data_IF_758496008736
#
_entry.id   IF_758496008736
#
_cell.length_a   1.000
_cell.length_b   1.000
_cell.length_c   1.000
_cell.angle_alpha   90.00
_cell.angle_beta   90.00
_cell.angle_gamma   90.00
#
_symmetry.space_group_name_H-M   'P 1'
#
loop_
_entity.id
_entity.type
_entity.pdbx_description
1 polymer ?
#
# COMPACT_ATOMS: atom_id res chain seq x y z
N UNK A 1 17.87 -21.19 -9.18
CA UNK A 1 19.18 -20.71 -8.04
C UNK A 1 19.45 -19.48 -8.00
N UNK A 2 18.41 -18.30 -7.71
CA UNK A 2 18.65 -17.15 -7.25
C UNK A 2 18.56 -16.32 -5.98
N UNK A 3 19.42 -16.36 -5.32
CA UNK A 3 19.56 -15.83 -3.47
C UNK A 3 19.74 -14.43 -3.37
N UNK A 4 19.64 -13.72 -2.93
CA UNK A 4 20.48 -12.58 -2.16
C UNK A 4 20.57 -11.01 -3.47
N UNK A 5 19.32 -10.20 -2.70
CA UNK A 5 19.87 -9.15 -2.39
C UNK A 5 19.90 -8.45 -1.19
N UNK A 6 20.51 -7.42 -0.39
CA UNK A 6 20.13 -7.60 0.98
C UNK A 6 19.36 -6.38 1.46
N UNK A 7 18.43 -5.26 0.80
CA UNK A 7 17.98 -4.39 1.28
C UNK A 7 16.86 -3.82 0.97
N UNK A 8 15.93 -3.61 1.44
CA UNK A 8 14.74 -2.58 1.00
C UNK A 8 14.64 -1.39 -0.07
N UNK A 9 15.40 -1.16 0.16
CA UNK A 9 15.54 -0.20 -1.56
C UNK A 9 15.77 -1.27 -2.78
N UNK A 10 15.74 -2.01 -2.92
CA UNK A 10 15.87 -3.15 -4.71
C UNK A 10 14.35 -3.72 -4.51
N UNK A 11 13.50 -3.52 -3.36
CA UNK A 11 11.99 -4.32 -3.61
C UNK A 11 11.92 -3.58 -5.21
N UNK A 12 11.65 -3.86 -6.59
CA UNK A 12 10.98 -3.65 -7.60
C UNK A 12 9.68 -3.45 -7.59
N UNK A 13 9.40 -2.10 -6.78
CA UNK A 13 8.17 -1.60 -6.52
C UNK A 13 7.41 -1.53 -8.55
N UNK A 14 7.91 -1.30 -9.14
CA UNK A 14 7.21 -1.24 -10.40
C UNK A 14 6.67 -2.95 -10.93
N UNK A 15 7.48 -3.50 -10.95
CA UNK A 15 7.42 -4.90 -11.17
C UNK A 15 6.09 -5.26 -10.22
N UNK A 16 5.76 -5.19 -9.22
CA UNK A 16 4.26 -5.62 -8.05
C UNK A 16 3.89 -4.54 -8.43
N UNK A 17 3.87 -3.11 -9.18
CA UNK A 17 2.74 -2.48 -9.59
C UNK A 17 2.29 -2.51 -10.51
N UNK A 18 2.94 -2.75 -11.72
CA UNK A 18 3.04 -3.70 -12.84
C UNK A 18 1.75 -5.33 -12.81
N UNK A 19 1.79 -6.00 -12.16
CA UNK A 19 1.32 -6.90 -11.65
C UNK A 19 -0.37 -6.36 -11.90
N UNK A 20 -0.44 -6.01 -10.17
CA UNK A 20 -1.45 -5.52 -10.22
C UNK A 20 -2.17 -4.79 -11.04
N UNK A 21 -1.43 -3.98 -11.94
CA UNK A 21 -2.16 -3.30 -13.27
C UNK A 21 -2.71 -3.82 -14.50
N UNK A 22 -1.85 -5.11 -14.79
CA UNK A 22 -2.17 -6.08 -15.46
C UNK A 22 -3.79 -6.85 -15.08
N UNK A 23 -3.86 -6.97 -13.88
CA UNK A 23 -5.11 -7.25 -12.86
C UNK A 23 -6.46 -6.39 -12.54
N UNK A 24 -5.79 -4.75 -13.09
CA UNK A 24 -6.98 -3.94 -13.20
C UNK A 24 -7.60 -3.57 -14.23
N UNK A 25 -6.96 -3.77 -15.53
CA UNK A 25 -7.20 -3.69 -16.76
C UNK A 25 -8.90 -3.79 -17.27
N UNK A 26 -9.27 -4.78 -16.24
CA UNK A 26 -10.25 -6.09 -17.17
C UNK A 26 -11.50 -5.12 -16.39
N UNK A 27 -11.77 -3.89 -15.59
CA UNK A 27 -13.24 -3.50 -15.00
C UNK A 27 -12.89 -2.27 -14.13
N UNK A 28 -13.71 -1.31 -14.86
CA UNK A 28 -14.27 0.15 -14.05
C UNK A 28 -14.46 -0.15 -12.67
N UNK A 29 -14.10 0.11 -11.95
CA UNK A 29 -14.53 0.15 -10.67
C UNK A 29 -13.40 0.80 -9.10
N UNK A 30 -14.35 0.53 -8.09
CA UNK A 30 -13.46 1.14 -7.04
C UNK A 30 -12.08 0.95 -6.64
N UNK A 31 -11.66 0.42 -7.97
CA UNK A 31 -9.88 -0.50 -7.42
C UNK A 31 -9.15 0.48 -8.93
N UNK A 32 -10.66 1.06 -10.16
CA UNK A 32 -9.20 1.70 -10.48
C UNK A 32 -8.69 3.42 -10.22
N UNK A 33 -10.45 3.81 -9.22
CA UNK A 33 -9.67 4.83 -8.42
C UNK A 33 -8.62 4.20 -7.09
N UNK A 34 -8.32 3.63 -6.40
CA UNK A 34 -7.60 3.16 -5.79
C UNK A 34 -6.50 3.33 -6.46
N UNK A 35 -5.75 2.96 -8.04
CA UNK A 35 -4.84 2.71 -8.58
C UNK A 35 -4.08 4.36 -8.87
N UNK A 36 -5.73 5.04 -9.49
CA UNK A 36 -5.75 6.67 -9.68
C UNK A 36 -5.08 7.01 -8.27
N UNK A 37 -5.07 6.85 -6.70
CA UNK A 37 -4.86 7.29 -5.80
C UNK A 37 -3.34 7.40 -5.81
N UNK A 38 -2.97 5.77 -5.79
CA UNK A 38 -1.38 6.07 -5.92
C UNK A 38 -0.56 6.63 -7.48
N UNK A 39 -1.11 7.05 -8.45
CA UNK A 39 -0.80 7.40 -9.50
C UNK A 39 -0.55 9.27 -8.91
N UNK A 40 -1.43 9.55 -8.29
CA UNK A 40 -1.94 10.87 -8.12
C UNK A 40 -0.67 11.50 -6.63
N UNK A 41 -0.34 10.28 -5.79
CA UNK A 41 0.44 10.31 -5.18
C UNK A 41 1.79 10.72 -5.43
N UNK A 42 2.36 9.76 -7.18
CA UNK A 42 3.30 9.99 -7.72
C UNK A 42 3.51 11.54 -8.20
N UNK A 43 2.55 11.60 -8.58
CA UNK A 43 2.74 13.43 -9.28
C UNK A 43 2.72 14.51 -8.39
N UNK A 44 1.84 14.49 -7.56
CA UNK A 44 1.19 15.44 -6.82
C UNK A 44 1.77 15.63 -5.45
N UNK A 45 2.15 14.64 -5.05
CA UNK A 45 2.63 14.13 -3.80
C UNK A 45 2.02 13.35 -3.03
N UNK A 46 2.28 12.81 -1.94
CA UNK A 46 1.03 11.48 -1.23
C UNK A 46 0.62 12.16 -0.25
N UNK A 47 0.22 13.20 -0.10
CA UNK A 47 -1.03 14.04 0.16
C UNK A 47 -2.06 13.90 -0.45
N UNK A 48 -1.96 13.92 -1.50
CA UNK A 48 -2.60 14.54 -3.05
C UNK A 48 -3.49 13.12 -2.89
N UNK A 49 -2.41 12.15 -2.83
CA UNK A 49 -3.33 10.33 -3.33
C UNK A 49 -4.01 9.76 -1.91
N UNK A 50 -3.38 10.53 -1.15
CA UNK A 50 -4.32 10.00 0.15
C UNK A 50 -5.86 10.81 0.39
N UNK A 51 -5.59 12.23 -0.35
CA UNK A 51 -6.99 13.14 -0.48
C UNK A 51 -7.76 12.01 -1.45
N UNK A 52 -7.24 11.37 -2.25
CA UNK A 52 -8.25 10.48 -2.94
C UNK A 52 -8.13 8.90 -3.19
N UNK A 53 -7.39 8.46 -2.15
CA UNK A 53 -7.81 7.24 -1.36
C UNK A 53 -9.19 7.57 -0.24
N UNK A 54 -8.89 8.20 0.37
CA UNK A 54 -9.83 8.76 1.42
C UNK A 54 -11.30 9.08 0.76
N UNK A 55 -11.75 9.06 -0.41
CA UNK A 55 -12.88 9.09 -1.04
C UNK A 55 -13.41 8.30 -0.98
N UNK A 56 -12.43 6.70 -1.31
CA UNK A 56 -13.21 5.38 -1.06
C UNK A 56 -13.67 5.09 0.33
N UNK A 57 -13.52 5.48 1.52
CA UNK A 57 -13.74 5.41 3.07
C UNK A 57 -15.15 5.22 2.64
N UNK A 58 -16.04 5.77 1.52
CA UNK A 58 -17.32 5.97 2.02
C UNK A 58 -17.82 4.68 0.57
N UNK A 59 -17.68 4.27 0.14
CA UNK A 59 -17.47 3.02 -0.86
C UNK A 59 -17.59 1.79 0.23
N UNK A 60 -18.57 1.17 0.67
CA UNK A 60 -19.09 0.00 1.05
C UNK A 60 -18.22 -1.36 0.32
N UNK A 61 -17.79 -1.12 -1.10
CA UNK A 61 -16.89 -2.28 -1.58
C UNK A 61 -15.41 -2.17 -1.50
N UNK A 62 -15.06 -0.94 -0.92
CA UNK A 62 -13.49 -0.60 -0.99
C UNK A 62 -13.22 -0.46 0.76
N UNK A 63 -14.12 0.02 1.62
CA UNK A 63 -14.22 0.44 2.84
C UNK A 63 -13.16 -0.48 3.52
N UNK A 64 -12.66 -0.96 4.54
CA UNK A 64 -11.84 -1.79 5.12
C UNK A 64 -11.54 -3.04 4.07
N UNK A 65 -11.30 -2.86 3.32
CA UNK A 65 -10.81 -3.81 2.22
C UNK A 65 -8.95 -3.81 2.54
N UNK A 66 -8.01 -4.65 2.88
CA UNK A 66 -7.07 -4.49 3.24
C UNK A 66 -5.99 -4.04 2.30
N UNK A 67 -6.81 -3.64 0.59
CA UNK A 67 -5.82 -3.12 -0.31
C UNK A 67 -6.12 -1.74 0.03
N UNK A 68 -6.98 -0.96 0.42
CA UNK A 68 -7.44 -0.01 0.60
C UNK A 68 -6.24 0.69 1.82
N UNK A 69 -5.99 -0.06 2.79
CA UNK A 69 -4.75 -0.26 3.92
C UNK A 69 -3.56 -0.08 3.88
N UNK A 70 -3.32 -0.85 2.57
CA UNK A 70 -2.07 -1.59 2.09
C UNK A 70 -1.76 -0.13 1.16
N UNK A 71 -2.32 0.36 0.68
CA UNK A 71 -2.18 1.71 -0.07
C UNK A 71 -1.86 2.34 0.46
N UNK A 72 -3.00 3.42 1.61
CA UNK A 72 -2.76 3.95 2.41
C UNK A 72 -1.57 4.05 3.58
N UNK A 73 -0.76 3.24 3.88
CA UNK A 73 0.00 2.66 4.42
C UNK A 73 1.07 3.15 3.72
N UNK A 74 1.12 2.86 2.58
CA UNK A 74 2.46 3.23 2.14
C UNK A 74 2.33 5.14 1.40
N UNK A 75 1.53 5.33 1.25
CA UNK A 75 1.36 6.91 1.48
C UNK A 75 1.62 7.02 2.01
N UNK A 76 1.02 6.87 3.42
CA UNK A 76 1.67 7.49 4.68
C UNK A 76 3.08 7.32 4.76
N UNK A 77 3.00 6.53 4.59
CA UNK A 77 5.08 6.50 4.78
C UNK A 77 5.78 7.12 4.01
N UNK A 78 5.45 7.68 2.72
CA UNK A 78 6.08 8.37 2.15
C UNK A 78 5.97 10.01 2.16
N UNK A 79 4.60 10.16 3.12
CA UNK A 79 4.33 11.55 4.09
C UNK A 79 5.30 11.50 5.11
N UNK A 80 5.86 11.22 5.22
CA UNK A 80 6.86 10.94 6.39
C UNK A 80 6.36 11.19 7.66
N UNK A 81 5.01 9.99 7.63
CA UNK A 81 4.31 10.03 9.10
C UNK A 81 4.11 8.75 9.48
N UNK A 82 5.21 7.88 10.00
CA UNK A 82 6.12 6.02 10.22
C UNK A 82 4.49 5.64 11.25
N UNK A 83 4.40 6.13 12.01
CA UNK A 83 3.25 5.63 12.90
C UNK A 83 1.96 5.83 12.41
N UNK A 84 1.04 6.25 11.66
CA UNK A 84 -0.07 6.39 10.88
C UNK A 84 0.02 5.34 10.24
N UNK A 85 1.47 4.81 8.53
CA UNK A 85 1.83 3.78 7.97
C UNK A 85 1.47 2.65 8.37
N UNK A 86 1.97 2.52 10.08
CA UNK A 86 2.41 1.38 10.13
C UNK A 86 1.08 0.86 10.71
N UNK A 87 -0.17 1.83 11.58
CA UNK A 87 -1.35 1.36 11.94
C UNK A 87 -2.14 1.17 10.68
N UNK A 88 -1.86 1.68 9.40
CA UNK A 88 -2.66 1.01 8.28
C UNK A 88 -1.77 0.10 8.09
N UNK A 89 -0.82 -0.46 7.74
CA UNK A 89 -0.35 -1.87 7.42
C UNK A 89 -0.21 -2.87 8.26
N UNK A 90 -0.84 -2.71 9.82
CA UNK A 90 -1.15 -3.63 11.04
C UNK A 90 -2.90 -3.66 10.45
N UNK A 91 -3.34 -3.34 10.34
CA UNK A 91 -5.17 -3.33 10.01
C UNK A 91 -5.38 -4.05 8.71
N UNK A 92 -4.53 -3.94 7.55
CA UNK A 92 -4.23 -4.73 6.30
C UNK A 92 -3.84 -6.10 6.65
N UNK A 93 -3.01 -6.01 7.45
CA UNK A 93 -2.35 -7.15 8.16
C UNK A 93 -4.04 -8.18 8.73
N UNK A 94 -4.35 -7.70 9.69
CA UNK A 94 -5.66 -8.20 9.82
C UNK A 94 -6.70 -8.47 9.20
N UNK A 95 -7.02 -7.71 8.37
CA UNK A 95 -8.06 -8.13 7.11
C UNK A 95 -7.19 -9.18 5.92
N UNK A 96 -6.24 -9.09 5.69
CA UNK A 96 -6.04 -9.85 4.61
C UNK A 96 -6.26 -11.55 5.02
N UNK A 97 -6.79 -12.62 4.11
CA UNK A 97 -6.45 -13.83 4.25
C UNK A 97 -5.84 -14.42 4.16
N UNK A 98 -4.96 -13.79 2.59
CA UNK A 98 -3.69 -14.32 2.48
C UNK A 98 -2.52 -14.86 3.90
N UNK A 99 -2.52 -15.56 3.90
CA UNK A 99 -1.20 -15.99 5.14
C UNK A 99 0.71 -14.78 4.54
N UNK A 100 1.20 -15.11 3.13
CA UNK A 100 1.86 -14.45 2.53
C UNK A 100 2.26 -13.38 3.02
N UNK A 101 0.21 -12.27 2.42
CA UNK A 101 0.44 -10.97 2.24
C UNK A 101 0.25 -10.48 3.61
N UNK A 102 -0.48 -11.18 4.67
CA UNK A 102 0.18 -10.69 6.39
C UNK A 102 1.31 -10.90 6.71
N UNK A 103 1.72 -11.67 6.76
CA UNK A 103 3.52 -11.95 6.75
C UNK A 103 4.26 -10.60 6.45
N UNK A 104 4.11 -9.95 4.88
CA UNK A 104 4.74 -9.34 4.22
C UNK A 104 4.60 -7.75 5.03
N UNK A 105 3.02 -7.49 5.61
CA UNK A 105 1.95 -6.68 6.29
C UNK A 105 2.86 -6.08 7.43
N UNK A 106 2.76 -7.29 7.85
CA UNK A 106 3.21 -7.17 9.21
C UNK A 106 4.47 -6.64 9.34
N UNK A 107 5.69 -7.32 8.50
CA UNK A 107 7.03 -6.83 8.39
C UNK A 107 7.21 -5.66 7.89
N UNK A 108 6.42 -4.57 7.33
CA UNK A 108 6.69 -3.30 6.88
C UNK A 108 6.24 -2.66 8.31
N UNK A 109 5.12 -3.29 8.99
CA UNK A 109 5.04 -2.40 10.46
C UNK A 109 5.80 -2.20 11.24
N UNK A 110 6.73 -3.41 11.18
CA UNK A 110 7.42 -3.80 12.30
C UNK A 110 9.12 -2.77 11.77
N UNK A 111 9.29 -2.75 10.45
CA UNK A 111 10.20 -1.67 10.33
C UNK A 111 10.02 -0.27 10.56
N UNK A 112 9.19 -0.05 10.43
CA UNK A 112 8.81 1.20 10.74
C UNK A 112 8.86 1.79 12.32
N UNK A 113 9.06 1.16 13.33
CA UNK A 113 8.96 1.18 14.58
C UNK A 113 10.31 1.25 15.15
N UNK A 114 11.68 1.29 13.59
CA UNK A 114 13.03 1.31 14.26
C UNK A 114 13.08 2.59 14.07
N UNK A 115 13.61 3.95 14.96
CA UNK A 115 14.11 5.13 14.87
C UNK A 115 15.52 4.38 14.49
N UNK A 116 16.26 4.57 12.77
CA UNK A 116 17.56 4.56 13.09
C UNK A 116 18.10 5.55 13.78
N UNK A 117 18.88 5.75 14.84
CA UNK A 117 19.86 6.36 15.93
C UNK A 117 19.97 7.21 14.91
#
# INVERSE_FOLDING_TARGET
MHDEAPTAAQTDWPQILALYDVLAHVSPGPLVTLSRAVAVAMVHGPRAGLAVAGTLDADERMAHTHRLEAVRGHLLERAGEPAAARAAYLEAARITASEPERRYLTLRAAALRTPER
#
